data_IF_871432371712
#
_entry.id   IF_871432371712
#
_cell.length_a   1.000
_cell.length_b   1.000
_cell.length_c   1.000
_cell.angle_alpha   90.00
_cell.angle_beta   90.00
_cell.angle_gamma   90.00
#
_symmetry.space_group_name_H-M   'P 1'
#
loop_
_entity.id
_entity.type
_entity.pdbx_description
1 polymer ?
#
# COMPACT_ATOMS: atom_id res chain seq x y z
N UNK A 1 15.63 -24.58 18.63
CA UNK A 1 15.26 -25.96 18.07
C UNK A 1 14.00 -26.92 18.44
N UNK A 2 13.52 -27.48 16.92
CA UNK A 2 12.23 -27.84 17.41
C UNK A 2 11.20 -27.10 16.14
N UNK A 3 11.34 -27.12 15.01
CA UNK A 3 10.44 -26.79 14.44
C UNK A 3 10.63 -27.17 12.94
N UNK A 4 9.29 -26.98 12.26
CA UNK A 4 9.35 -27.73 11.26
C UNK A 4 9.36 -26.81 9.30
N UNK A 5 9.50 -27.69 8.52
CA UNK A 5 9.61 -26.27 6.98
C UNK A 5 7.92 -26.30 6.79
N UNK A 6 7.46 -25.31 6.91
CA UNK A 6 6.23 -24.42 6.11
C UNK A 6 6.83 -23.42 5.24
N UNK A 7 6.70 -23.46 3.87
CA UNK A 7 6.77 -22.44 2.77
C UNK A 7 5.91 -21.32 2.79
N UNK A 8 5.04 -21.54 3.07
CA UNK A 8 3.55 -20.94 3.54
C UNK A 8 3.48 -19.90 4.96
N UNK A 9 3.96 -20.35 5.53
CA UNK A 9 4.73 -19.98 7.26
C UNK A 9 5.62 -18.86 6.69
N UNK A 10 6.70 -19.76 5.62
CA UNK A 10 7.74 -18.91 5.73
C UNK A 10 7.85 -17.36 4.42
N UNK A 11 6.71 -17.76 4.02
CA UNK A 11 6.39 -16.79 3.19
C UNK A 11 5.36 -15.52 3.51
N UNK A 12 4.68 -16.24 4.84
CA UNK A 12 4.34 -14.69 5.41
C UNK A 12 4.58 -14.09 6.62
N UNK A 13 6.05 -14.91 7.03
CA UNK A 13 7.11 -14.18 7.73
C UNK A 13 7.90 -13.17 6.66
N UNK A 14 8.00 -13.57 5.87
CA UNK A 14 8.82 -12.33 4.99
C UNK A 14 8.35 -11.23 4.44
N UNK A 15 6.55 -11.70 4.48
CA UNK A 15 5.97 -10.41 4.62
C UNK A 15 5.91 -9.49 5.62
N UNK A 16 5.52 -10.22 6.71
CA UNK A 16 5.99 -9.63 7.74
C UNK A 16 7.07 -8.57 8.27
N UNK A 17 7.99 -9.42 7.73
CA UNK A 17 9.05 -8.90 8.01
C UNK A 17 9.62 -7.44 7.18
N UNK A 18 8.65 -7.76 6.12
CA UNK A 18 9.19 -6.46 4.97
C UNK A 18 8.57 -5.13 5.65
N UNK A 19 7.60 -5.29 6.62
CA UNK A 19 6.86 -4.36 7.34
C UNK A 19 7.22 -4.22 8.67
N UNK A 20 8.72 -4.72 8.98
CA UNK A 20 9.47 -4.49 10.28
C UNK A 20 10.31 -3.67 10.16
N UNK A 21 11.40 -3.34 11.31
CA UNK A 21 12.23 -2.45 11.56
C UNK A 21 13.16 -3.22 10.81
N UNK A 22 13.82 -4.56 10.86
CA UNK A 22 15.22 -4.91 10.50
C UNK A 22 14.36 -6.34 9.84
N UNK A 23 14.57 -6.18 8.43
CA UNK A 23 14.18 -7.76 7.85
C UNK A 23 15.52 -8.67 7.33
N UNK A 24 15.61 -9.61 8.03
CA UNK A 24 17.09 -10.69 8.18
C UNK A 24 16.51 -11.81 8.52
N UNK A 25 16.63 -12.61 7.65
CA UNK A 25 16.30 -13.71 7.55
C UNK A 25 17.65 -14.95 8.22
N UNK A 26 17.02 -15.87 9.45
CA UNK A 26 17.94 -16.79 10.30
C UNK A 26 17.46 -17.98 10.19
N UNK A 27 18.16 -19.00 10.21
CA UNK A 27 18.18 -20.45 10.94
C UNK A 27 18.67 -21.08 11.66
N UNK A 28 18.39 -22.40 12.16
CA UNK A 28 18.82 -22.78 13.25
C UNK A 28 20.16 -23.70 12.04
N UNK A 29 21.57 -23.94 12.19
CA UNK A 29 21.98 -24.74 11.53
C UNK A 29 21.75 -26.43 11.54
N UNK A 30 21.14 -26.57 10.33
CA UNK A 30 20.59 -27.75 9.92
C UNK A 30 20.83 -27.62 8.38
N UNK A 31 20.88 -28.92 7.71
CA UNK A 31 20.46 -29.36 6.41
C UNK A 31 19.46 -29.30 5.57
N UNK A 32 18.49 -29.12 6.41
CA UNK A 32 16.77 -29.55 5.91
C UNK A 32 16.24 -28.15 6.42
N UNK A 33 16.63 -27.14 6.57
CA UNK A 33 16.37 -25.67 6.85
C UNK A 33 17.10 -25.01 5.57
N UNK A 34 16.27 -24.47 4.88
CA UNK A 34 16.58 -23.17 3.78
C UNK A 34 16.31 -21.93 4.23
N UNK A 35 16.62 -20.99 4.11
CA UNK A 35 16.44 -19.15 4.58
C UNK A 35 16.48 -18.96 2.82
N UNK A 36 16.95 -19.52 2.30
CA UNK A 36 16.66 -18.75 0.87
C UNK A 36 15.84 -18.56 -0.19
N UNK A 37 15.40 -17.85 -0.26
CA UNK A 37 13.79 -17.63 -0.96
C UNK A 37 13.55 -18.33 -2.41
N UNK A 38 15.01 -18.71 -3.13
CA UNK A 38 14.95 -19.49 -4.05
C UNK A 38 14.65 -20.95 -4.02
N UNK A 39 14.55 -21.10 -2.56
CA UNK A 39 14.40 -22.86 -2.23
C UNK A 39 12.77 -23.21 -2.00
N UNK A 40 12.05 -22.13 -1.82
CA UNK A 40 10.91 -22.32 -1.40
C UNK A 40 9.77 -23.03 -2.61
N UNK A 41 9.05 -23.79 -2.96
CA UNK A 41 8.49 -23.97 -3.59
C UNK A 41 7.63 -23.17 -4.59
N UNK A 42 7.46 -22.85 -5.82
CA UNK A 42 6.89 -21.85 -7.22
C UNK A 42 5.55 -22.60 -7.07
N UNK A 43 4.37 -21.75 -7.01
CA UNK A 43 3.11 -22.20 -7.94
C UNK A 43 3.23 -21.79 -9.42
N UNK A 44 2.44 -23.26 -10.21
CA UNK A 44 2.09 -22.38 -11.30
C UNK A 44 1.07 -21.42 -11.27
N UNK A 45 0.19 -21.62 -10.22
CA UNK A 45 -1.06 -20.57 -10.37
C UNK A 45 -0.86 -18.82 -9.89
N UNK A 46 -0.87 -18.02 -11.26
CA UNK A 46 -1.12 -16.54 -11.60
C UNK A 46 -1.38 -15.97 -10.47
N UNK A 47 -2.66 -16.01 -10.06
CA UNK A 47 -3.61 -15.59 -9.37
C UNK A 47 -3.22 -15.60 -7.61
N UNK A 48 -3.11 -16.63 -7.56
CA UNK A 48 -2.89 -16.96 -5.65
C UNK A 48 -1.19 -16.63 -5.53
N UNK A 49 -0.27 -17.17 -6.24
CA UNK A 49 0.95 -16.78 -6.13
C UNK A 49 1.59 -17.87 -5.05
N UNK A 50 2.64 -18.46 -5.60
CA UNK A 50 3.33 -19.68 -4.62
C UNK A 50 4.09 -18.49 -3.39
N UNK A 51 4.75 -19.68 -2.79
CA UNK A 51 5.68 -19.15 -1.64
C UNK A 51 7.17 -18.18 -2.05
N UNK A 52 7.08 -19.15 -2.91
CA UNK A 52 8.18 -18.47 -3.45
C UNK A 52 8.40 -16.91 -4.29
N UNK A 53 7.10 -16.73 -5.31
CA UNK A 53 6.78 -15.85 -5.83
C UNK A 53 6.26 -14.78 -4.77
N UNK A 54 5.55 -14.80 -4.10
CA UNK A 54 5.20 -14.54 -2.42
C UNK A 54 6.55 -13.74 -2.47
N UNK A 55 7.13 -14.42 -1.80
CA UNK A 55 8.65 -13.76 -0.66
C UNK A 55 9.32 -13.05 -1.61
N UNK A 56 9.54 -13.48 -3.19
CA UNK A 56 9.98 -12.45 -4.23
C UNK A 56 9.35 -11.24 -4.58
N UNK A 57 8.18 -11.03 -4.93
CA UNK A 57 7.46 -9.61 -4.56
C UNK A 57 7.56 -9.00 -3.62
N UNK A 58 7.70 -9.31 -2.17
CA UNK A 58 7.93 -8.90 -0.74
C UNK A 58 8.98 -8.50 -0.67
N UNK A 59 10.39 -9.11 -1.07
CA UNK A 59 11.43 -8.64 -0.59
C UNK A 59 11.79 -7.56 -1.82
N UNK A 60 11.67 -7.59 -3.35
CA UNK A 60 11.57 -6.21 -3.43
C UNK A 60 10.42 -5.35 -3.29
N UNK A 61 9.38 -5.25 -2.98
CA UNK A 61 9.18 -4.45 -2.61
C UNK A 61 9.81 -3.51 -1.38
N UNK A 62 10.41 -4.45 -0.16
CA UNK A 62 11.52 -3.88 0.89
C UNK A 62 12.21 -3.25 0.27
N UNK A 63 12.95 -3.21 -0.89
CA UNK A 63 13.65 -2.26 -1.48
C UNK A 63 13.17 -1.42 -1.77
N UNK A 64 11.89 -1.30 -2.75
CA UNK A 64 11.22 0.14 -3.29
C UNK A 64 11.01 0.93 -1.99
N UNK A 65 10.43 0.14 -0.73
CA UNK A 65 10.28 1.26 0.44
C UNK A 65 11.26 1.67 0.73
N UNK A 66 12.86 1.79 0.64
CA UNK A 66 13.64 2.60 1.15
C UNK A 66 13.52 3.57 1.41
N UNK A 67 12.91 4.50 0.28
CA UNK A 67 12.93 6.09 0.71
C UNK A 67 11.99 6.10 1.69
N UNK A 68 10.88 5.84 1.90
CA UNK A 68 9.79 5.78 3.08
C UNK A 68 10.78 5.23 4.08
N UNK A 69 10.98 4.30 4.29
CA UNK A 69 12.00 3.64 5.82
C UNK A 69 12.95 4.23 5.87
N UNK A 70 13.86 5.28 5.10
CA UNK A 70 14.73 5.89 5.53
C UNK A 70 14.28 7.03 6.59
N UNK A 71 13.26 7.45 5.74
CA UNK A 71 12.79 9.07 6.25
C UNK A 71 12.06 8.29 7.57
N UNK A 72 11.55 7.39 7.67
CA UNK A 72 10.64 7.22 8.94
C UNK A 72 11.52 6.54 9.98
N UNK A 73 12.91 6.09 9.58
CA UNK A 73 13.53 5.54 10.18
C UNK A 73 14.71 7.05 11.23
N UNK A 74 14.70 8.69 10.11
CA UNK A 74 15.05 9.17 10.67
C UNK A 74 14.77 9.75 11.38
N UNK A 75 13.06 10.00 11.21
CA UNK A 75 12.13 10.68 12.15
C UNK A 75 12.82 9.86 13.88
N UNK A 76 12.67 8.37 14.10
CA UNK A 76 12.58 7.33 15.07
C UNK A 76 14.00 7.83 15.64
N UNK A 77 14.88 7.88 14.96
CA UNK A 77 16.47 8.51 15.74
C UNK A 77 16.46 10.16 16.08
N UNK A 78 15.66 11.44 15.57
CA UNK A 78 15.66 12.41 15.87
C UNK A 78 14.27 12.56 16.93
N UNK A 79 13.29 11.96 16.47
CA UNK A 79 11.98 12.15 17.42
C UNK A 79 11.49 11.47 18.29
N UNK A 80 12.39 10.06 18.27
CA UNK A 80 12.39 9.20 19.11
C UNK A 80 11.19 8.80 18.99
N UNK A 81 10.55 8.60 17.67
CA UNK A 81 9.05 7.64 17.14
C UNK A 81 9.07 6.50 16.75
N UNK A 82 9.13 5.42 16.83
CA UNK A 82 9.53 4.44 16.32
C UNK A 82 8.54 3.86 15.18
N UNK A 83 9.37 3.45 14.04
CA UNK A 83 8.60 2.84 12.78
C UNK A 83 7.24 1.67 13.12
N UNK A 84 7.48 1.27 13.80
CA UNK A 84 6.30 0.33 14.46
C UNK A 84 5.45 1.02 15.47
N UNK A 85 4.14 1.19 15.40
CA UNK A 85 3.70 2.09 16.66
C UNK A 85 2.18 1.07 16.64
N UNK A 86 2.02 0.75 18.40
CA UNK A 86 0.74 0.36 18.21
C UNK A 86 -0.25 0.49 18.25
N UNK A 87 -1.40 0.33 17.74
CA UNK A 87 -2.55 1.44 17.29
C UNK A 87 -3.35 2.16 18.70
N UNK A 88 -2.98 1.81 20.28
CA UNK A 88 -3.16 2.73 21.35
C UNK A 88 -2.65 3.72 21.37
N UNK A 89 -1.74 4.17 20.66
CA UNK A 89 -0.88 5.18 20.87
C UNK A 89 -1.66 6.90 19.96
N UNK A 90 -2.44 6.07 18.90
CA UNK A 90 -2.92 7.17 18.17
C UNK A 90 -4.27 7.32 18.90
N UNK A 91 -5.04 5.95 19.13
CA UNK A 91 -6.51 5.54 19.24
C UNK A 91 -6.64 5.04 21.31
N UNK A 92 -6.17 6.34 21.63
CA UNK A 92 -5.80 6.12 23.19
C UNK A 92 -7.48 5.74 23.72
N UNK A 93 -8.10 6.17 23.43
CA UNK A 93 -9.83 5.95 23.93
C UNK A 93 -10.24 4.98 23.24
N UNK A 94 -10.08 4.23 22.46
CA UNK A 94 -10.65 3.15 21.77
C UNK A 94 -9.97 1.90 22.18
N UNK A 95 -11.63 1.05 22.35
CA UNK A 95 -11.52 -0.16 23.36
C UNK A 95 -10.34 -1.10 22.33
N UNK A 96 -10.87 -1.28 21.07
CA UNK A 96 -10.46 -1.59 19.63
C UNK A 96 -9.31 -1.76 19.91
N UNK A 97 -8.41 -0.53 19.74
CA UNK A 97 -7.23 -0.24 19.88
C UNK A 97 -6.40 -1.39 20.73
N UNK A 98 -6.66 -1.29 21.92
CA UNK A 98 -6.02 -2.53 22.64
C UNK A 98 -6.25 -3.78 22.55
N UNK A 99 -7.83 -4.30 21.98
CA UNK A 99 -8.02 -5.83 21.85
C UNK A 99 -7.62 -6.30 20.69
N UNK A 100 -6.96 -5.74 19.44
CA UNK A 100 -6.30 -5.70 18.14
C UNK A 100 -5.01 -5.73 18.41
N UNK A 101 -4.30 -5.83 18.58
CA UNK A 101 -2.67 -6.12 19.62
C UNK A 101 -1.47 -6.18 18.97
N UNK A 102 -2.12 -6.83 17.48
CA UNK A 102 -1.01 -7.69 16.33
C UNK A 102 -1.28 -6.35 15.23
N UNK A 103 -2.16 -5.53 15.14
CA UNK A 103 -2.46 -4.28 14.31
C UNK A 103 -1.36 -3.26 14.84
N UNK A 104 -0.84 -2.93 13.39
CA UNK A 104 0.34 -1.79 13.93
C UNK A 104 -0.16 -0.45 13.10
N UNK A 105 0.54 0.55 13.17
CA UNK A 105 0.71 1.59 12.33
C UNK A 105 2.45 1.47 12.37
N UNK A 106 2.72 1.57 11.02
CA UNK A 106 3.81 1.49 10.27
C UNK A 106 4.36 2.58 9.29
N UNK A 107 5.29 3.50 10.14
CA UNK A 107 5.59 4.73 9.96
C UNK A 107 4.33 5.65 9.91
N UNK A 108 4.21 7.04 9.26
CA UNK A 108 3.06 7.98 9.30
C UNK A 108 2.10 7.05 8.31
N UNK A 109 2.19 6.81 7.58
CA UNK A 109 1.27 6.30 6.70
C UNK A 109 0.51 5.04 6.22
N UNK A 110 0.99 3.89 7.18
CA UNK A 110 0.57 2.65 6.86
C UNK A 110 -0.27 2.24 8.08
N UNK A 111 -1.45 1.05 7.65
CA UNK A 111 -1.72 0.27 9.19
C UNK A 111 -1.63 -0.96 8.10
N UNK A 112 -0.56 -1.79 8.91
CA UNK A 112 -0.14 -3.24 8.94
C UNK A 112 -1.35 -4.13 9.57
N UNK A 113 -1.87 -5.51 9.28
CA UNK A 113 -2.65 -6.51 9.95
C UNK A 113 -1.79 -7.68 9.72
N UNK A 114 -1.07 -7.85 10.15
CA UNK A 114 -0.72 -9.32 9.77
C UNK A 114 -1.41 -10.60 9.89
N UNK A 115 -1.11 -11.57 8.94
CA UNK A 115 -1.56 -12.75 9.06
C UNK A 115 -0.73 -13.88 9.48
N UNK A 116 -1.56 -14.23 10.60
CA UNK A 116 -0.58 -15.14 11.25
C UNK A 116 -1.48 -17.08 11.27
N UNK A 117 -2.45 -16.96 10.73
CA UNK A 117 -3.14 -17.96 10.17
C UNK A 117 -3.12 -18.54 9.01
N UNK A 118 -3.08 -20.24 8.53
CA UNK A 118 -2.67 -20.69 7.67
C UNK A 118 -3.78 -20.42 6.39
N UNK A 119 -3.82 -20.05 5.23
CA UNK A 119 -4.42 -20.65 4.04
C UNK A 119 -5.54 -21.54 4.17
N UNK A 120 -6.51 -21.11 3.96
CA UNK A 120 -7.67 -22.29 3.35
C UNK A 120 -7.22 -23.01 2.16
N UNK A 121 -6.93 -24.29 2.16
CA UNK A 121 -6.15 -25.03 1.13
C UNK A 121 -7.20 -25.36 -0.24
N UNK A 122 -8.89 -24.60 -0.17
CA UNK A 122 -9.52 -24.85 -1.24
C UNK A 122 -9.45 -23.49 -1.66
N UNK A 123 -9.84 -22.42 -0.89
CA UNK A 123 -9.85 -20.83 -1.22
C UNK A 123 -8.65 -20.64 -1.50
N UNK A 124 -7.06 -21.15 -1.48
CA UNK A 124 -5.86 -20.40 -1.41
C UNK A 124 -5.46 -18.80 -0.85
N UNK A 125 -6.35 -18.80 -0.10
CA UNK A 125 -6.66 -17.57 1.04
C UNK A 125 -6.66 -17.72 2.37
N UNK A 126 -5.94 -16.81 3.25
CA UNK A 126 -5.80 -17.05 4.35
C UNK A 126 -6.45 -15.60 4.98
N UNK A 127 -7.12 -15.21 6.41
CA UNK A 127 -7.96 -14.46 6.82
C UNK A 127 -7.35 -14.10 8.16
N UNK A 128 -8.10 -13.47 8.41
CA UNK A 128 -7.45 -12.27 9.74
C UNK A 128 -9.07 -11.13 10.14
N UNK A 129 -8.96 -11.17 11.00
CA UNK A 129 -9.91 -10.20 11.72
C UNK A 129 -9.18 -8.81 12.19
N UNK A 130 -9.46 -7.74 11.43
CA UNK A 130 -8.82 -6.44 11.91
C UNK A 130 -9.79 -5.91 12.30
N UNK A 131 -9.15 -4.71 12.54
CA UNK A 131 -9.84 -3.17 12.78
C UNK A 131 -9.30 -2.16 12.11
N UNK A 132 -10.29 -1.28 11.44
CA UNK A 132 -9.93 -0.05 10.70
C UNK A 132 -10.27 1.18 11.47
N UNK A 133 -9.14 1.59 12.15
CA UNK A 133 -9.72 3.26 12.87
C UNK A 133 -10.27 4.18 12.11
N UNK A 134 -11.06 4.81 12.56
CA UNK A 134 -11.99 6.09 11.82
C UNK A 134 -11.37 6.37 10.56
N UNK A 135 -12.05 7.18 9.39
CA UNK A 135 -11.19 7.29 8.35
C UNK A 135 -11.41 6.93 7.17
N UNK A 136 -10.82 7.05 5.91
CA UNK A 136 -10.89 5.96 4.81
C UNK A 136 -9.70 5.38 5.25
N UNK A 137 -9.58 4.32 4.61
CA UNK A 137 -8.17 3.84 4.22
C UNK A 137 -8.30 3.08 2.65
N UNK A 138 -6.82 2.75 1.97
CA UNK A 138 -6.78 2.03 0.75
C UNK A 138 -5.86 1.00 0.85
N UNK A 139 -6.58 -0.59 0.65
CA UNK A 139 -5.97 -1.54 0.48
C UNK A 139 -4.30 -1.03 -0.45
N UNK A 140 -3.28 -0.75 -0.16
CA UNK A 140 -1.90 -0.45 -0.69
C UNK A 140 -1.59 -1.06 -1.87
N UNK A 141 -2.17 -2.24 -1.99
CA UNK A 141 -1.95 -3.26 -3.46
C UNK A 141 -2.85 -3.58 -4.56
N UNK A 142 -4.14 -3.43 -3.80
CA UNK A 142 -4.91 -3.79 -4.25
C UNK A 142 -6.07 -2.48 -5.08
N UNK A 143 -5.59 -1.08 -4.56
CA UNK A 143 -6.08 -0.18 -4.76
C UNK A 143 -7.88 -0.02 -3.82
N UNK A 144 -8.46 -1.11 -3.43
CA UNK A 144 -9.63 -1.41 -2.62
C UNK A 144 -9.86 -0.58 -1.22
N UNK A 145 -10.70 0.41 -1.48
CA UNK A 145 -10.90 1.88 -0.75
C UNK A 145 -11.82 1.14 0.52
N UNK A 146 -11.62 1.54 1.29
CA UNK A 146 -12.41 0.73 3.35
C UNK A 146 -12.97 1.91 3.65
N UNK A 147 -14.14 1.96 4.07
CA UNK A 147 -14.35 3.27 5.47
C UNK A 147 -13.91 2.24 6.65
N UNK A 148 -13.69 3.15 7.38
CA UNK A 148 -12.90 2.77 9.12
C UNK A 148 -14.06 3.04 9.59
N UNK A 149 -13.17 2.99 10.89
CA UNK A 149 -14.50 2.59 12.14
C UNK A 149 -14.96 1.22 12.35
N UNK A 150 -14.91 0.45 12.02
CA UNK A 150 -15.21 -0.97 12.44
C UNK A 150 -14.38 -2.12 11.77
N UNK A 151 -14.76 -3.23 12.33
CA UNK A 151 -14.22 -4.77 12.82
C UNK A 151 -14.67 -5.41 11.31
N UNK A 152 -13.76 -5.97 10.74
CA UNK A 152 -13.92 -6.73 9.41
C UNK A 152 -13.14 -7.95 9.49
N UNK A 153 -13.35 -8.95 8.65
CA UNK A 153 -12.33 -10.28 7.93
C UNK A 153 -12.02 -9.82 6.93
N UNK A 154 -10.68 -9.99 6.91
CA UNK A 154 -9.47 -9.59 5.45
C UNK A 154 -9.30 -10.86 4.81
N UNK A 155 -9.30 -11.05 3.95
CA UNK A 155 -8.88 -12.25 3.58
C UNK A 155 -8.08 -12.00 2.04
N UNK A 156 -6.59 -12.42 2.15
CA UNK A 156 -5.63 -12.39 0.91
C UNK A 156 -4.85 -13.60 0.50
N UNK A 157 -4.64 -13.95 -1.01
CA UNK A 157 -4.07 -14.86 -1.55
C UNK A 157 -2.23 -14.59 -1.05
N UNK A 158 -1.62 -15.59 -0.84
CA UNK A 158 -0.55 -15.38 -0.47
C UNK A 158 0.57 -14.36 -1.50
N UNK A 159 0.48 -13.96 -2.59
CA UNK A 159 0.73 -12.87 -3.66
C UNK A 159 0.15 -11.44 -2.82
N UNK A 160 -0.37 -10.98 -1.43
CA UNK A 160 -0.68 -10.05 -1.20
C UNK A 160 -0.85 -10.24 0.18
N UNK A 161 -0.89 -8.56 1.29
CA UNK A 161 -0.78 -9.04 2.31
C UNK A 161 -1.59 -7.56 3.14
N UNK A 162 -2.51 -7.67 4.02
CA UNK A 162 -3.22 -6.33 4.61
C UNK A 162 -2.34 -5.38 5.16
N UNK A 163 -2.09 -4.48 4.30
CA UNK A 163 -1.45 -3.29 4.39
C UNK A 163 -2.45 -2.16 3.66
N UNK A 164 -2.98 -1.01 4.51
CA UNK A 164 -3.65 0.08 4.13
C UNK A 164 -3.26 1.49 4.18
N UNK A 165 -2.92 2.43 3.59
CA UNK A 165 -2.90 3.45 3.70
C UNK A 165 -3.95 4.67 3.81
N UNK A 166 -3.99 5.56 4.94
CA UNK A 166 -4.55 5.83 5.55
C UNK A 166 -5.20 7.39 4.16
N UNK A 167 -6.41 8.09 4.41
CA UNK A 167 -6.91 9.22 3.40
C UNK A 167 -5.34 10.11 3.85
N UNK A 168 -5.00 10.69 2.52
CA UNK A 168 -4.33 11.81 2.68
C UNK A 168 -2.61 11.17 2.76
N UNK A 169 -2.57 10.23 2.84
CA UNK A 169 -1.02 9.15 2.64
C UNK A 169 -0.09 9.57 1.66
N UNK A 170 1.17 9.55 2.22
CA UNK A 170 1.73 10.46 0.75
C UNK A 170 3.04 9.03 1.01
N UNK A 171 3.63 8.02 0.44
CA UNK A 171 4.33 7.59 0.32
C UNK A 171 5.57 7.14 -0.44
N UNK A 172 7.01 7.91 -0.47
CA UNK A 172 7.66 7.44 -1.80
C UNK A 172 8.08 6.57 -1.58
N UNK A 173 8.21 5.65 -2.75
CA UNK A 173 9.07 4.66 -3.24
C UNK A 173 10.15 4.52 -4.09
N UNK A 174 11.05 3.50 -4.33
CA UNK A 174 11.55 3.39 -5.42
C UNK A 174 10.62 2.83 -6.94
N UNK A 175 10.83 3.71 -8.00
CA UNK A 175 10.01 3.52 -9.08
C UNK A 175 10.54 2.09 -10.06
N UNK A 176 11.29 1.25 -9.35
CA UNK A 176 12.15 0.36 -9.93
C UNK A 176 11.58 -0.75 -9.17
N UNK A 177 10.59 -1.66 -10.67
CA UNK A 177 9.87 -2.80 -9.78
C UNK A 177 10.76 -3.95 -9.60
N UNK A 178 12.09 -3.84 -10.36
CA UNK A 178 13.32 -4.89 -9.65
C UNK A 178 14.49 -3.62 -8.94
N UNK A 179 14.90 -2.94 -7.60
CA UNK A 179 15.86 -2.35 -7.47
C UNK A 179 16.86 -2.64 -7.71
N UNK A 180 17.95 -2.75 -7.75
CA UNK A 180 19.32 -3.25 -7.96
C UNK A 180 19.70 -3.30 -6.22
N UNK A 181 20.36 -4.02 -5.66
CA UNK A 181 21.04 -4.50 -4.70
C UNK A 181 21.66 -3.17 -4.22
N UNK A 182 21.91 -2.68 -2.23
CA UNK A 182 22.51 -1.28 -2.36
C UNK A 182 21.38 -0.59 -1.92
N UNK A 183 21.93 0.96 -1.20
CA UNK A 183 21.08 1.60 -1.03
C UNK A 183 21.31 3.07 -1.66
N UNK A 184 21.28 3.23 -3.04
CA UNK A 184 21.71 4.23 -3.77
C UNK A 184 20.32 4.80 -3.83
N UNK A 185 20.07 6.50 -4.26
CA UNK A 185 18.75 7.16 -4.07
C UNK A 185 18.37 7.10 -5.72
N UNK A 186 17.27 6.57 -5.75
CA UNK A 186 16.42 6.29 -6.70
C UNK A 186 16.75 7.50 -8.32
N UNK A 187 17.04 7.41 -9.26
CA UNK A 187 16.82 8.30 -10.36
C UNK A 187 15.70 8.40 -10.97
N UNK A 188 14.72 7.42 -10.38
CA UNK A 188 12.66 7.58 -10.88
C UNK A 188 12.36 7.16 -8.85
N UNK A 189 10.83 8.28 -8.44
CA UNK A 189 10.46 7.76 -7.55
C UNK A 189 8.92 7.39 -7.98
N UNK A 190 8.36 6.45 -7.40
CA UNK A 190 7.29 6.87 -7.31
C UNK A 190 6.58 7.14 -6.01
N UNK A 191 5.53 8.05 -6.11
CA UNK A 191 5.22 8.68 -4.92
C UNK A 191 3.46 8.20 -5.05
N UNK A 192 2.92 6.78 -3.92
CA UNK A 192 1.54 7.25 -3.72
C UNK A 192 0.93 7.96 -3.14
N UNK A 193 0.12 8.22 -3.29
CA UNK A 193 -0.66 9.32 -2.62
C UNK A 193 -2.33 9.38 -2.51
N UNK A 194 -2.92 8.88 -1.44
CA UNK A 194 -4.46 8.54 -0.99
C UNK A 194 -4.97 9.95 -1.41
N UNK A 195 -6.25 9.97 -2.06
CA UNK A 195 -6.72 11.04 -1.99
C UNK A 195 -8.14 11.01 -0.79
N UNK A 196 -9.12 12.38 -0.58
CA UNK A 196 -9.70 11.97 0.67
C UNK A 196 -9.36 12.75 1.94
N UNK A 197 -8.14 13.34 2.03
CA UNK A 197 -7.55 14.22 3.16
C UNK A 197 -6.28 14.86 3.03
N UNK A 198 -6.66 15.66 3.26
CA UNK A 198 -4.84 16.64 3.07
C UNK A 198 -3.90 15.25 3.97
N UNK A 199 -2.61 15.77 3.34
CA UNK A 199 -1.28 15.16 2.97
C UNK A 199 0.13 15.72 3.10
N UNK A 200 1.01 15.55 4.19
CA UNK A 200 2.58 16.03 3.71
C UNK A 200 3.38 14.95 4.27
N UNK A 201 4.44 15.09 3.43
CA UNK A 201 5.44 14.28 3.52
C UNK A 201 6.93 14.80 3.66
N UNK A 202 8.24 15.06 4.32
CA UNK A 202 9.11 15.18 4.03
C UNK A 202 10.02 13.86 3.84
N UNK A 203 10.83 13.83 2.57
CA UNK A 203 11.14 12.80 1.82
C UNK A 203 12.83 12.96 2.33
N UNK A 204 13.42 12.58 2.82
CA UNK A 204 14.76 12.83 3.35
C UNK A 204 15.62 12.01 2.22
N UNK A 205 16.63 12.23 1.95
CA UNK A 205 17.58 11.74 1.04
C UNK A 205 19.16 11.80 1.73
N UNK A 206 20.35 11.18 1.62
CA UNK A 206 21.21 11.67 1.62
C UNK A 206 22.28 11.64 0.67
N UNK A 207 22.58 12.75 0.23
CA UNK A 207 23.72 13.39 -0.72
C UNK A 207 24.47 12.37 -1.28
N UNK A 208 24.60 11.79 -2.67
CA UNK A 208 25.63 10.95 -3.33
C UNK A 208 27.20 11.39 -2.86
N UNK A 209 27.32 10.61 -1.59
CA UNK A 209 29.14 10.72 -1.48
C UNK A 209 30.04 9.95 -2.38
N UNK A 210 30.96 10.58 -2.75
CA UNK A 210 32.34 9.82 -3.00
C UNK A 210 32.58 8.55 -1.50
N UNK A 211 32.19 7.63 -1.68
CA UNK A 211 32.63 6.46 -0.96
C UNK A 211 34.46 6.88 -0.34
N UNK A 212 35.12 7.75 -1.16
CA UNK A 212 36.54 8.17 -0.74
C UNK A 212 36.65 8.99 0.16
N UNK A 213 35.60 9.89 0.42
CA UNK A 213 35.96 11.47 1.23
C UNK A 213 35.88 10.95 2.90
N UNK A 214 35.34 9.41 3.23
CA UNK A 214 35.29 9.40 5.19
C UNK A 214 33.66 9.84 5.03
N UNK A 215 33.32 9.44 6.11
CA UNK A 215 32.07 9.35 6.44
C UNK A 215 31.68 11.12 7.06
N UNK A 216 31.13 11.95 7.20
CA UNK A 216 31.01 12.82 7.61
C UNK A 216 31.25 13.14 9.34
N UNK A 217 31.17 13.60 10.17
CA UNK A 217 31.04 13.66 11.84
C UNK A 217 29.45 13.96 12.09
N UNK A 218 28.61 15.36 10.78
CA UNK A 218 27.69 14.89 11.41
C UNK A 218 26.41 15.00 9.46
N UNK A 219 25.56 14.22 9.85
CA UNK A 219 24.49 13.57 8.56
C UNK A 219 24.01 14.75 7.88
N UNK A 220 24.79 14.85 6.32
CA UNK A 220 23.88 15.76 5.58
C UNK A 220 22.81 14.66 5.01
N UNK A 221 21.55 16.02 5.03
CA UNK A 221 20.17 15.65 4.50
C UNK A 221 19.84 16.21 3.40
N UNK A 222 19.34 16.00 2.24
CA UNK A 222 18.11 16.59 1.24
C UNK A 222 17.32 15.92 1.33
N UNK A 223 16.49 17.55 1.46
CA UNK A 223 14.55 17.03 1.84
C UNK A 223 14.04 17.92 0.83
N UNK A 224 12.96 16.83 0.01
CA UNK A 224 12.04 16.77 -0.29
C UNK A 224 10.67 17.38 0.05
N UNK A 225 9.79 17.90 0.33
CA UNK A 225 8.39 18.60 0.97
C UNK A 225 7.68 17.92 -0.22
N UNK A 226 6.46 17.08 0.15
CA UNK A 226 5.55 16.45 -0.75
C UNK A 226 4.21 17.10 0.22
N UNK A 227 3.37 17.52 -0.20
CA UNK A 227 2.47 18.00 0.28
C UNK A 227 1.01 17.88 -0.92
N UNK A 228 -0.08 17.34 -0.43
CA UNK A 228 -1.32 17.37 -1.09
C UNK A 228 -2.02 18.27 -0.29
N UNK A 229 -3.35 19.03 -1.22
CA UNK A 229 -4.56 19.67 -0.78
C UNK A 229 -5.80 18.65 -1.17
N UNK A 230 -6.73 18.37 -0.42
CA UNK A 230 -8.04 17.75 -1.04
C UNK A 230 -8.79 18.42 -1.48
N UNK A 231 -8.85 19.58 -0.89
CA UNK A 231 -9.90 20.43 -1.37
C UNK A 231 -9.63 21.17 -2.51
N UNK A 232 -8.67 21.17 -2.72
CA UNK A 232 -8.30 21.97 -3.88
C UNK A 232 -7.69 20.71 -5.16
N UNK A 233 -7.51 19.48 -4.86
CA UNK A 233 -7.03 18.18 -5.49
C UNK A 233 -5.76 18.85 -6.15
N UNK A 234 -4.61 19.44 -5.42
CA UNK A 234 -3.66 19.95 -5.56
C UNK A 234 -2.23 19.35 -4.96
N UNK A 235 -1.51 18.60 -5.66
CA UNK A 235 -0.23 18.09 -4.91
C UNK A 235 1.19 18.82 -5.58
N UNK A 236 1.89 19.82 -4.64
CA UNK A 236 2.86 20.18 -4.52
C UNK A 236 4.03 19.17 -3.77
N UNK A 237 5.16 18.97 -4.79
CA UNK A 237 6.82 18.97 -4.60
C UNK A 237 7.42 19.72 -4.85
N UNK A 238 8.16 19.99 -3.45
CA UNK A 238 9.15 21.09 -3.74
C UNK A 238 10.59 20.31 -3.84
N UNK A 239 11.13 20.48 -4.15
CA UNK A 239 12.49 19.68 -4.87
C UNK A 239 13.34 20.75 -4.02
N UNK A 240 14.61 19.70 -3.53
CA UNK A 240 15.61 20.92 -3.08
C UNK A 240 16.84 21.54 -4.69
N UNK A 241 17.17 22.20 -3.96
CA UNK A 241 18.53 22.48 -5.25
C UNK A 241 19.54 21.99 -4.86
N UNK A 242 20.20 21.11 -3.74
CA UNK A 242 21.12 20.03 -4.03
C UNK A 242 20.67 18.81 -4.51
N UNK A 243 21.57 18.25 -5.13
CA UNK A 243 21.31 17.13 -5.97
C UNK A 243 21.44 15.85 -4.91
N UNK A 244 20.27 14.99 -4.18
CA UNK A 244 20.25 14.04 -3.78
C UNK A 244 20.85 12.44 -4.64
N UNK A 245 20.92 12.89 -6.35
CA UNK A 245 20.98 11.99 -7.25
C UNK A 245 22.40 11.64 -7.64
N UNK A 246 23.35 10.86 -7.77
CA UNK A 246 24.31 10.76 -8.23
C UNK A 246 25.20 11.04 -9.09
N UNK A 247 26.52 11.03 -9.05
CA UNK A 247 27.03 12.25 -10.10
C UNK A 247 26.71 12.13 -11.70
N UNK A 248 26.41 13.42 -12.08
CA UNK A 248 26.54 13.56 -13.53
C UNK A 248 24.44 13.50 -13.88
N UNK A 249 24.08 12.81 -13.16
CA UNK A 249 22.60 13.43 -13.07
C UNK A 249 22.33 15.01 -12.61
N UNK A 250 21.58 15.05 -13.09
CA UNK A 250 20.46 16.38 -12.60
C UNK A 250 19.14 16.46 -13.49
N UNK A 251 18.44 15.33 -13.86
CA UNK A 251 16.96 15.40 -13.41
C UNK A 251 16.69 14.09 -12.95
N UNK A 252 15.10 14.25 -12.54
CA UNK A 252 14.48 13.01 -11.96
C UNK A 252 13.26 12.45 -12.65
N UNK A 253 12.91 11.21 -12.45
CA UNK A 253 11.89 10.83 -13.19
C UNK A 253 10.73 10.64 -12.01
N UNK A 254 9.36 11.12 -11.90
CA UNK A 254 8.59 11.21 -11.01
C UNK A 254 7.38 10.90 -11.48
N UNK A 255 6.52 9.19 -10.58
CA UNK A 255 5.62 8.62 -11.29
C UNK A 255 4.81 8.86 -9.60
N UNK A 256 3.81 9.30 -10.16
CA UNK A 256 2.37 9.97 -8.59
C UNK A 256 1.53 8.87 -9.35
N UNK A 257 1.16 7.93 -8.14
CA UNK A 257 -0.05 6.77 -8.09
C UNK A 257 -1.11 7.25 -7.37
N UNK A 258 -2.74 7.26 -7.59
CA UNK A 258 -3.64 7.38 -6.79
C UNK A 258 -4.20 6.69 -6.51
N UNK A 259 -4.17 5.40 -5.66
CA UNK A 259 -4.95 4.17 -5.96
C UNK A 259 -6.52 4.59 -5.05
N UNK A 260 -7.07 3.63 -5.54
CA UNK A 260 -9.18 4.30 -5.16
C UNK A 260 -9.65 5.38 -6.15
N UNK A 261 -8.61 6.03 -6.66
CA UNK A 261 -8.96 7.39 -7.65
C UNK A 261 -9.34 6.63 -8.76
N UNK A 262 -10.50 6.95 -9.12
CA UNK A 262 -10.52 6.63 -11.02
C UNK A 262 -11.82 7.71 -11.74
N UNK A 263 -11.22 8.82 -11.69
CA UNK A 263 -12.49 9.60 -12.48
C UNK A 263 -12.50 9.19 -13.95
N UNK A 264 -13.94 9.36 -14.06
CA UNK A 264 -14.56 9.59 -15.65
C UNK A 264 -13.43 10.48 -16.47
N UNK A 265 -13.21 11.40 -16.11
CA UNK A 265 -12.62 12.22 -17.47
C UNK A 265 -11.26 12.51 -16.31
N UNK A 266 -9.98 11.89 -16.43
CA UNK A 266 -8.82 13.06 -15.25
C UNK A 266 -8.71 13.65 -16.93
N UNK A 267 -8.62 15.41 -16.00
CA UNK A 267 -8.90 16.71 -16.34
C UNK A 267 -7.36 17.05 -15.68
N UNK A 268 -6.29 16.16 -15.50
CA UNK A 268 -5.02 16.50 -15.10
C UNK A 268 -4.55 17.45 -15.91
N UNK A 269 -3.82 18.71 -14.88
CA UNK A 269 -3.06 19.49 -15.39
C UNK A 269 -1.63 18.91 -14.47
N UNK A 270 -0.17 19.44 -15.07
CA UNK A 270 1.28 19.34 -14.36
C UNK A 270 1.81 20.62 -14.88
N UNK A 271 2.26 21.41 -13.88
CA UNK A 271 3.37 22.34 -14.27
C UNK A 271 4.32 22.08 -12.83
N UNK A 272 5.81 22.96 -13.81
CA UNK A 272 6.76 22.89 -13.37
C UNK A 272 7.34 24.60 -12.97
N UNK A 273 7.39 24.65 -12.03
CA UNK A 273 7.93 25.88 -11.41
C UNK A 273 9.49 25.97 -11.10
N UNK A 274 10.56 27.11 -11.70
CA UNK A 274 12.16 26.89 -10.99
C UNK A 274 11.85 28.36 -11.33
N UNK A 275 12.53 28.24 -9.67
CA UNK A 275 12.74 29.72 -9.03
C UNK A 275 12.94 30.97 -10.36
N UNK A 276 12.47 31.36 -10.21
CA UNK A 276 11.81 33.06 -11.03
C UNK A 276 11.44 33.05 -12.62
N UNK A 277 11.98 31.39 -13.14
CA UNK A 277 11.60 31.18 -14.63
C UNK A 277 9.93 31.70 -15.02
N UNK A 278 9.15 31.19 -14.62
CA UNK A 278 7.48 30.98 -14.99
C UNK A 278 7.41 29.56 -15.01
N UNK A 279 6.07 29.19 -14.73
CA UNK A 279 5.95 27.89 -15.20
C UNK A 279 5.57 27.67 -16.92
N UNK A 280 6.12 26.01 -16.91
CA UNK A 280 6.86 25.32 -17.82
C UNK A 280 5.70 23.96 -17.67
N UNK A 281 5.08 23.23 -19.01
CA UNK A 281 4.22 22.28 -18.98
C UNK A 281 5.11 20.91 -19.48
N UNK A 282 5.59 19.88 -18.14
CA UNK A 282 6.47 19.05 -18.41
C UNK A 282 5.77 18.43 -19.37
N UNK A 283 6.98 17.32 -20.03
CA UNK A 283 6.43 15.60 -20.63
C UNK A 283 5.98 14.97 -19.17
N UNK A 284 4.35 14.29 -19.55
CA UNK A 284 4.03 13.54 -18.88
C UNK A 284 3.14 12.64 -19.55
N UNK A 285 2.50 11.58 -19.42
CA UNK A 285 2.01 10.55 -19.50
C UNK A 285 1.10 9.65 -18.40
N UNK A 286 -0.06 9.38 -18.74
CA UNK A 286 -0.77 9.24 -17.39
C UNK A 286 -1.15 7.13 -17.40
N UNK A 287 -0.46 7.26 -16.05
CA UNK A 287 -0.54 5.24 -16.04
C UNK A 287 -1.54 4.17 -15.11
N UNK A 288 -1.92 3.23 -15.67
CA UNK A 288 -2.89 2.38 -15.02
C UNK A 288 -2.01 1.10 -14.48
N UNK A 289 -1.75 1.26 -12.84
CA UNK A 289 -1.21 0.14 -12.65
C UNK A 289 -2.32 -0.76 -11.69
N UNK A 290 -3.78 -0.99 -11.90
CA UNK A 290 -4.68 -1.94 -11.46
C UNK A 290 -5.05 -1.07 -10.38
N UNK A 291 -4.71 -0.35 -9.62
CA UNK A 291 -4.60 0.31 -7.80
C UNK A 291 -5.57 1.22 -8.06
N UNK A 292 -5.31 2.00 -9.09
CA UNK A 292 -6.20 3.53 -9.74
C UNK A 292 -5.39 4.36 -10.86
N UNK A 293 -5.74 5.49 -11.15
CA UNK A 293 -5.27 6.69 -11.98
C UNK A 293 -3.69 6.96 -11.50
N UNK A 294 -2.68 7.20 -12.26
CA UNK A 294 -1.11 7.59 -11.97
C UNK A 294 -0.67 8.52 -13.01
N UNK A 295 0.21 9.17 -12.82
CA UNK A 295 0.95 10.00 -13.46
C UNK A 295 2.85 9.79 -13.86
N UNK A 296 2.67 10.00 -14.83
CA UNK A 296 4.47 9.64 -14.78
C UNK A 296 5.22 10.87 -15.72
N UNK A 297 5.74 12.04 -14.61
CA UNK A 297 6.35 12.97 -15.61
C UNK A 297 8.35 13.00 -15.21
N UNK A 298 8.18 13.10 -16.82
CA UNK A 298 9.87 12.81 -17.31
C UNK A 298 10.90 13.60 -16.91
N UNK A 299 12.03 13.07 -16.54
CA UNK A 299 13.00 14.44 -16.48
C UNK A 299 12.52 15.35 -16.50
N UNK A 300 12.13 15.56 -14.97
CA UNK A 300 11.93 16.87 -14.02
C UNK A 300 13.36 17.44 -13.62
N UNK A 301 14.03 18.48 -13.79
CA UNK A 301 14.76 19.15 -13.43
C UNK A 301 15.08 19.73 -11.87
N UNK A 302 15.95 19.03 -10.99
CA UNK A 302 16.85 19.09 -10.10
C UNK A 302 16.47 20.39 -9.34
N UNK A 303 15.77 20.98 -8.27
CA UNK A 303 14.87 22.23 -7.55
C UNK A 303 13.53 22.51 -8.18
N UNK A 304 13.10 21.78 -9.34
CA UNK A 304 12.16 22.49 -9.61
C UNK A 304 10.95 22.07 -8.64
N UNK A 305 9.53 23.04 -8.60
CA UNK A 305 8.62 22.87 -7.84
C UNK A 305 7.60 22.48 -8.96
N UNK A 306 7.11 20.80 -8.25
CA UNK A 306 6.02 20.00 -9.28
C UNK A 306 4.64 20.55 -8.56
N UNK A 307 4.06 20.63 -9.41
CA UNK A 307 1.96 21.24 -9.13
C UNK A 307 1.78 20.18 -10.12
N UNK A 308 0.87 19.84 -9.39
CA UNK A 308 -0.51 18.46 -10.30
C UNK A 308 -1.62 18.72 -9.82
N UNK A 309 -2.42 19.28 -10.57
CA UNK A 309 -3.63 19.59 -10.00
C UNK A 309 -4.77 18.44 -10.52
N UNK A 310 -5.83 17.62 -10.05
CA UNK A 310 -6.26 16.76 -10.13
C UNK A 310 -7.84 16.84 -10.82
N UNK A 311 -8.05 18.43 -10.33
CA UNK A 311 -9.73 18.67 -9.79
C UNK A 311 -10.06 18.94 -8.65
N UNK A 312 -10.97 19.75 -8.25
CA UNK A 312 -11.33 20.10 -6.88
C UNK A 312 -11.59 18.87 -6.01
N UNK A 313 -11.55 18.69 -4.40
CA UNK A 313 -12.16 17.41 -4.12
C UNK A 313 -12.04 16.13 -4.94
N UNK A 314 -10.83 15.48 -5.41
CA UNK A 314 -10.70 14.30 -5.97
C UNK A 314 -11.38 13.10 -4.86
N UNK A 315 -12.35 12.31 -5.20
CA UNK A 315 -13.15 11.78 -4.23
C UNK A 315 -12.71 10.15 -4.78
N UNK A 316 -12.92 8.73 -3.81
CA UNK A 316 -12.96 7.86 -4.20
C UNK A 316 -13.63 7.21 -5.05
N UNK A 317 -13.11 5.88 -6.27
CA UNK A 317 -14.27 5.34 -7.01
C UNK A 317 -14.66 4.64 -5.97
N UNK A 318 -16.23 3.93 -6.59
CA UNK A 318 -16.97 2.95 -5.78
C UNK A 318 -16.06 1.16 -5.97
N UNK A 319 -16.08 0.57 -5.12
CA UNK A 319 -15.51 -0.62 -5.40
C UNK A 319 -16.07 -1.48 -6.43
N UNK A 320 -15.44 -2.61 -7.11
CA UNK A 320 -15.99 -3.02 -8.04
C UNK A 320 -15.90 -4.85 -7.29
N UNK A 321 -17.22 -4.69 -6.38
CA UNK A 321 -17.12 -5.96 -5.36
C UNK A 321 -17.31 -7.34 -5.88
N UNK A 322 -18.66 -7.23 -7.15
CA UNK A 322 -19.04 -8.26 -8.19
C UNK A 322 -18.12 -8.73 -8.50
N UNK A 323 -17.19 -8.24 -9.38
CA UNK A 323 -15.53 -8.21 -9.97
C UNK A 323 -14.59 -9.13 -8.65
N UNK A 324 -14.18 -8.24 -7.74
CA UNK A 324 -13.46 -9.32 -6.14
C UNK A 324 -14.14 -10.29 -6.07
N UNK A 325 -15.64 -10.59 -5.66
CA UNK A 325 -15.99 -11.97 -5.54
C UNK A 325 -15.40 -12.83 -6.86
N UNK A 326 -16.31 -12.48 -8.02
CA UNK A 326 -15.70 -13.54 -9.28
C UNK A 326 -14.30 -13.87 -9.14
N UNK A 327 -13.35 -12.91 -8.94
CA UNK A 327 -11.93 -13.30 -8.83
C UNK A 327 -11.67 -15.02 -7.82
N UNK A 328 -12.85 -14.40 -6.71
CA UNK A 328 -12.36 -15.19 -5.18
C UNK A 328 -12.95 -16.81 -5.89
N UNK A 329 -13.97 -16.58 -6.63
CA UNK A 329 -14.91 -17.83 -6.84
C UNK A 329 -14.35 -18.75 -7.85
N UNK A 330 -13.62 -17.78 -9.32
CA UNK A 330 -12.86 -18.90 -9.81
C UNK A 330 -11.67 -19.19 -9.73
N UNK A 331 -10.50 -18.61 -8.70
CA UNK A 331 -9.68 -19.58 -8.00
C UNK A 331 -9.62 -20.76 -6.83
N UNK A 332 -11.35 -20.74 -6.77
CA UNK A 332 -11.83 -21.44 -5.35
C UNK A 332 -11.56 -22.91 -6.13
N UNK A 333 -10.94 -23.82 -5.22
CA UNK A 333 -11.44 -25.07 -5.53
C UNK A 333 -12.20 -25.95 -4.67
N UNK A 334 -13.66 -25.19 -5.15
CA UNK A 334 -14.89 -25.60 -4.20
C UNK A 334 -15.59 -26.35 -5.56
N UNK A 335 -17.07 -26.71 -5.14
CA UNK A 335 -18.13 -27.26 -5.71
C UNK A 335 -18.89 -26.53 -6.59
N UNK A 336 -18.60 -26.95 -7.85
CA UNK A 336 -19.51 -25.92 -8.59
C UNK A 336 -21.18 -25.10 -8.50
N UNK A 337 -21.59 -25.89 -7.77
CA UNK A 337 -22.92 -25.91 -7.24
C UNK A 337 -22.64 -24.17 -6.50
N UNK A 338 -21.84 -24.55 -5.57
CA UNK A 338 -21.28 -23.68 -4.71
C UNK A 338 -21.32 -22.64 -5.27
N UNK A 339 -20.17 -22.20 -6.08
CA UNK A 339 -19.82 -21.10 -6.61
C UNK A 339 -20.97 -20.32 -7.43
N UNK A 340 -22.23 -21.25 -8.20
CA UNK A 340 -23.37 -20.81 -9.04
C UNK A 340 -24.51 -20.16 -7.60
N UNK A 341 -24.53 -21.15 -6.37
CA UNK A 341 -25.15 -20.27 -5.48
C UNK A 341 -25.18 -18.97 -5.17
N UNK A 342 -23.51 -19.05 -4.64
CA UNK A 342 -22.95 -17.17 -4.56
C UNK A 342 -23.49 -16.56 -5.95
N UNK A 343 -22.56 -17.09 -6.77
CA UNK A 343 -23.35 -16.02 -8.18
C UNK A 343 -24.34 -15.84 -7.94
N UNK A 344 -25.66 -17.05 -7.79
CA UNK A 344 -26.77 -16.15 -7.88
C UNK A 344 -27.22 -15.25 -6.71
N UNK A 345 -26.67 -15.38 -5.54
CA UNK A 345 -27.08 -14.35 -4.48
C UNK A 345 -26.60 -13.29 -4.84
N UNK A 346 -25.38 -12.55 -5.71
CA UNK A 346 -25.41 -11.55 -5.97
C UNK A 346 -25.90 -10.87 -7.48
N UNK A 347 -26.59 -11.80 -7.72
CA UNK A 347 -28.19 -11.38 -9.02
C UNK A 347 -27.57 -12.14 -9.94
N UNK A 348 -26.56 -13.03 -10.22
CA UNK A 348 -26.02 -13.70 -11.55
C UNK A 348 -25.30 -13.05 -12.60
N UNK A 349 -25.53 -12.63 -13.38
CA UNK A 349 -24.63 -11.98 -14.91
C UNK A 349 -26.41 -11.19 -15.21
N UNK A 350 -27.53 -11.06 -13.91
CA UNK A 350 -28.43 -9.68 -14.70
C UNK A 350 -28.00 -8.53 -13.88
N UNK A 351 -28.90 -8.27 -13.48
CA UNK A 351 -28.81 -6.45 -12.98
C UNK A 351 -28.43 -6.58 -11.28
N UNK A 352 -27.50 -5.76 -10.93
CA UNK A 352 -26.88 -5.93 -9.48
C UNK A 352 -28.03 -5.36 -8.47
N UNK A 353 -28.35 -6.66 -7.65
CA UNK A 353 -29.31 -6.15 -6.71
C UNK A 353 -29.29 -5.61 -5.76
N UNK A 354 -29.95 -4.83 -4.55
CA UNK A 354 -29.30 -3.91 -3.45
C UNK A 354 -28.35 -4.86 -2.62
N UNK A 355 -27.60 -4.17 -1.83
CA UNK A 355 -26.34 -4.21 -1.46
C UNK A 355 -27.05 -5.49 0.06
N UNK A 356 -28.09 -4.33 0.42
CA UNK A 356 -28.57 -5.38 1.55
C UNK A 356 -29.35 -6.35 0.88
N UNK A 357 -29.76 -6.39 0.20
CA UNK A 357 -30.13 -7.64 -0.21
C UNK A 357 -29.29 -9.03 -0.55
N UNK A 358 -28.11 -8.48 -1.20
CA UNK A 358 -27.27 -9.52 -1.43
C UNK A 358 -26.52 -9.97 0.02
N UNK A 359 -26.10 -9.14 0.91
CA UNK A 359 -25.96 -9.54 1.73
C UNK A 359 -26.85 -11.02 2.83
N UNK A 360 -28.41 -10.62 2.70
CA UNK A 360 -28.99 -11.15 3.28
C UNK A 360 -29.29 -13.03 2.21
N UNK A 361 -29.54 -12.94 0.99
CA UNK A 361 -29.12 -13.60 0.14
C UNK A 361 -27.69 -14.57 0.40
N UNK A 362 -26.59 -13.95 0.56
CA UNK A 362 -25.47 -14.78 0.84
C UNK A 362 -25.43 -15.23 2.32
N UNK A 363 -26.43 -14.67 3.45
CA UNK A 363 -26.80 -15.12 4.57
C UNK A 363 -27.25 -16.64 4.40
N UNK A 364 -28.17 -16.44 3.82
CA UNK A 364 -28.85 -18.06 3.54
C UNK A 364 -28.25 -19.25 2.51
N UNK A 365 -27.34 -19.04 1.96
CA UNK A 365 -25.96 -19.80 1.39
C UNK A 365 -24.98 -20.34 2.49
N UNK A 366 -25.24 -22.21 2.12
CA UNK A 366 -24.37 -22.94 3.13
C UNK A 366 -22.86 -22.79 2.86
N UNK A 367 -22.17 -22.31 3.10
CA UNK A 367 -20.91 -22.19 3.04
C UNK A 367 -20.22 -21.82 4.14
N UNK A 368 -18.54 -22.46 4.03
CA UNK A 368 -17.36 -22.10 4.82
C UNK A 368 -17.36 -20.68 5.36
N UNK A 369 -17.23 -20.55 6.80
CA UNK A 369 -16.60 -19.28 7.12
C UNK A 369 -15.23 -18.67 6.19
N UNK A 370 -14.78 -19.25 5.62
CA UNK A 370 -13.56 -18.43 5.43
C UNK A 370 -14.14 -17.99 3.66
N UNK A 371 -14.93 -18.97 3.18
CA UNK A 371 -15.53 -18.27 1.74
C UNK A 371 -16.83 -16.94 1.81
N UNK A 372 -17.17 -17.37 3.08
CA UNK A 372 -18.20 -16.04 3.51
C UNK A 372 -17.34 -14.93 4.14
N UNK A 373 -16.04 -15.02 4.23
CA UNK A 373 -15.31 -14.13 5.05
C UNK A 373 -14.97 -13.36 3.52
N UNK A 374 -14.44 -13.75 2.48
CA UNK A 374 -13.80 -13.62 1.47
C UNK A 374 -14.59 -12.82 0.53
N UNK A 375 -16.42 -13.48 0.16
CA UNK A 375 -17.15 -12.68 -0.54
C UNK A 375 -17.63 -11.73 0.01
N UNK A 376 -17.84 -11.45 1.33
CA UNK A 376 -18.61 -10.43 2.20
C UNK A 376 -17.57 -9.24 2.60
N UNK A 377 -16.14 -9.60 2.49
CA UNK A 377 -14.96 -7.90 2.47
C UNK A 377 -15.62 -7.14 1.24
N UNK A 378 -15.30 -7.56 0.43
CA UNK A 378 -15.71 -6.71 -0.97
C UNK A 378 -16.82 -6.09 -0.96
N UNK A 379 -18.18 -6.11 -0.72
CA UNK A 379 -19.31 -6.04 -0.45
C UNK A 379 -19.48 -4.63 0.68
N UNK A 380 -18.31 -4.71 1.67
CA UNK A 380 -19.19 -4.14 2.61
C UNK A 380 -17.70 -2.92 3.02
N UNK A 381 -16.56 -3.42 2.14
CA UNK A 381 -15.39 -2.48 2.01
C UNK A 381 -15.29 -0.89 1.92
N UNK A 382 -16.54 0.02 0.98
CA UNK A 382 -16.38 0.81 0.48
C UNK A 382 -17.28 2.13 1.85
N UNK A 383 -18.25 1.63 2.35
CA UNK A 383 -19.39 2.03 3.34
C UNK A 383 -18.54 2.94 4.93
N UNK A 384 -18.90 4.43 4.60
CA UNK A 384 -18.22 5.36 5.00
C UNK A 384 -17.43 5.72 4.93
N UNK A 385 -16.34 5.42 3.67
CA UNK A 385 -15.22 5.97 2.90
C UNK A 385 -15.42 7.32 2.25
N UNK A 386 -16.17 8.40 2.70
CA UNK A 386 -16.65 9.38 2.07
C UNK A 386 -15.41 10.34 2.25
N UNK A 387 -14.94 11.49 1.93
CA UNK A 387 -13.88 12.48 1.63
C UNK A 387 -14.69 13.61 3.34
N UNK A 388 -14.44 13.19 4.06
CA UNK A 388 -14.42 14.57 5.26
C UNK A 388 -14.49 15.91 5.00
N UNK A 389 -14.91 16.60 4.50
CA UNK A 389 -15.22 17.93 3.89
C UNK A 389 -14.80 18.51 5.38
N UNK A 390 -13.54 18.94 6.20
CA UNK A 390 -13.28 19.07 7.38
C UNK A 390 -14.11 20.15 7.35
N UNK A 391 -15.33 20.25 8.44
CA UNK A 391 -15.99 21.41 9.38
C UNK A 391 -15.37 21.39 10.61
N UNK A 392 -14.19 21.34 11.30
CA UNK A 392 -13.57 21.54 12.37
C UNK A 392 -14.60 22.18 13.53
N UNK A 393 -16.25 22.11 13.75
CA UNK A 393 -16.22 22.41 14.88
C UNK A 393 -15.66 21.89 16.19
N UNK A 394 -14.78 23.01 16.94
CA UNK A 394 -14.12 23.13 18.12
C UNK A 394 -15.55 23.16 18.69
N UNK A 395 -15.24 22.13 19.54
CA UNK A 395 -15.99 22.25 21.26
C UNK A 395 -15.26 21.98 22.16
#
# INVERSE_FOLDING_TARGET
MGGDRDDERTARWIQLGCFSPVLRLHSTRSDWVAKEPWRLLSSSSPSAGGPREAATLFLRLRHRLLPYLHSMNLRAAVEGLPLVQPLYWEYQKRDEAYRYENSYLFGTELLVMPITEPADPKLGLARMKGWLPPGAWVDFFQGTVYGGDRELWISRPLALYPVFAKAGAIIPLDDAAKPTNGAANPEALEVVIVVGADGAFDLHEEPDEDDEAGRPEELELVTTSISFNQAKGRVDIRQPSRSPLPRGKRTRTWRLSFPGWRPEKPRTTVYLENNGSGLATPRFETVEDGRGVGLKIHNVPLGAHIIVELGAAPGFARNDARRRIRAVLDAAQIEYALKEAVWAALGGDGDEPARLEVVARLAAVDMSEELRAAVMEPLVADEGAQPTCGVADDG
#
